data_IF_203287376082
#
_entry.id   IF_203287376082
#
_cell.length_a   1.000
_cell.length_b   1.000
_cell.length_c   1.000
_cell.angle_alpha   90.00
_cell.angle_beta   90.00
_cell.angle_gamma   90.00
#
_symmetry.space_group_name_H-M   'P 1'
#
loop_
_entity.id
_entity.type
_entity.pdbx_description
1 polymer ?
#
# COMPACT_ATOMS: atom_id res chain seq x y z
N UNK A 1 -9.13 -38.72 -23.15
CA UNK A 1 -8.75 -37.53 -23.75
C UNK A 1 -9.39 -36.53 -23.25
N UNK A 2 -8.16 -35.54 -22.62
CA UNK A 2 -8.93 -34.22 -22.09
C UNK A 2 -10.01 -33.71 -22.59
N UNK A 3 -11.24 -33.54 -21.71
CA UNK A 3 -12.55 -32.90 -21.77
C UNK A 3 -12.20 -31.11 -21.19
N UNK A 4 -11.99 -30.80 -22.51
CA UNK A 4 -11.60 -28.92 -22.08
C UNK A 4 -12.83 -28.43 -22.55
N UNK A 5 -13.49 -27.81 -21.59
CA UNK A 5 -14.62 -27.06 -21.68
C UNK A 5 -15.17 -26.03 -22.85
N UNK A 6 -15.73 -26.34 -23.83
CA UNK A 6 -16.13 -25.84 -25.15
C UNK A 6 -15.74 -24.11 -24.77
N UNK A 7 -15.22 -23.40 -25.75
CA UNK A 7 -15.21 -22.07 -25.60
C UNK A 7 -16.59 -21.72 -26.28
N UNK A 8 -16.46 -20.49 -26.29
CA UNK A 8 -17.77 -19.44 -26.47
C UNK A 8 -18.28 -19.62 -27.68
N UNK A 9 -17.51 -19.18 -28.43
CA UNK A 9 -17.08 -19.48 -29.70
C UNK A 9 -17.97 -20.94 -30.60
N UNK A 10 -17.26 -21.93 -30.14
CA UNK A 10 -17.75 -23.24 -30.63
C UNK A 10 -18.91 -23.71 -30.07
N UNK A 11 -19.76 -22.85 -28.86
CA UNK A 11 -20.99 -23.06 -28.70
C UNK A 11 -21.83 -22.26 -29.28
N UNK A 12 -21.13 -21.06 -30.07
CA UNK A 12 -22.32 -20.54 -30.99
C UNK A 12 -22.34 -21.12 -32.25
N UNK A 13 -21.15 -21.17 -33.12
CA UNK A 13 -21.52 -22.14 -34.09
C UNK A 13 -22.01 -23.83 -34.04
N UNK A 14 -22.08 -24.04 -33.16
CA UNK A 14 -22.95 -25.38 -32.63
C UNK A 14 -24.84 -24.86 -32.69
N UNK A 15 -25.08 -23.40 -31.95
CA UNK A 15 -26.42 -22.91 -31.81
C UNK A 15 -26.62 -22.72 -33.30
N UNK A 16 -25.90 -22.21 -34.36
CA UNK A 16 -26.30 -21.74 -35.55
C UNK A 16 -26.37 -22.53 -36.36
N UNK A 17 -25.50 -23.76 -36.56
CA UNK A 17 -26.09 -24.99 -36.82
C UNK A 17 -27.59 -25.90 -36.93
N UNK A 18 -27.60 -25.30 -35.21
CA UNK A 18 -29.07 -26.15 -34.38
C UNK A 18 -30.43 -25.37 -35.23
N UNK A 19 -29.74 -23.38 -34.99
CA UNK A 19 -30.88 -22.67 -35.97
C UNK A 19 -31.56 -22.52 -37.16
N UNK A 20 -30.77 -23.39 -37.94
CA UNK A 20 -30.74 -23.68 -39.66
C UNK A 20 -31.90 -25.12 -39.76
N UNK A 21 -31.48 -26.04 -38.35
CA UNK A 21 -32.39 -27.44 -38.78
C UNK A 21 -33.97 -27.38 -37.68
N UNK A 22 -33.90 -26.46 -37.24
CA UNK A 22 -35.39 -26.45 -36.60
C UNK A 22 -36.62 -25.67 -37.33
N UNK A 23 -38.10 -26.44 -37.44
CA UNK A 23 -38.89 -25.89 -38.33
C UNK A 23 -39.99 -25.92 -37.02
N UNK A 24 -40.24 -24.81 -35.70
CA UNK A 24 -40.91 -24.80 -34.43
C UNK A 24 -40.97 -23.72 -34.16
N UNK A 25 -42.20 -22.92 -33.89
CA UNK A 25 -42.09 -21.38 -33.41
C UNK A 25 -41.72 -20.81 -31.90
N UNK A 26 -41.76 -21.91 -30.98
CA UNK A 26 -41.19 -21.74 -29.75
C UNK A 26 -39.33 -22.08 -29.59
N UNK A 27 -38.94 -22.95 -30.52
CA UNK A 27 -37.34 -23.29 -30.26
C UNK A 27 -36.74 -21.92 -30.98
N UNK A 28 -37.45 -21.46 -31.82
CA UNK A 28 -36.39 -20.31 -32.38
C UNK A 28 -36.76 -19.61 -31.23
N UNK A 29 -37.48 -18.96 -30.34
CA UNK A 29 -37.50 -18.23 -29.25
C UNK A 29 -36.49 -18.18 -28.11
N UNK A 30 -36.28 -19.25 -28.14
CA UNK A 30 -35.53 -20.09 -27.37
C UNK A 30 -33.70 -19.45 -27.38
N UNK A 31 -33.42 -19.89 -28.68
CA UNK A 31 -32.51 -19.79 -29.65
C UNK A 31 -31.70 -18.63 -29.37
N UNK A 32 -32.64 -17.65 -29.97
CA UNK A 32 -32.77 -16.00 -29.78
C UNK A 32 -32.49 -15.78 -29.14
N UNK A 33 -32.75 -15.88 -27.45
CA UNK A 33 -32.62 -15.87 -26.13
C UNK A 33 -31.18 -16.38 -25.69
N UNK A 34 -30.71 -17.20 -25.76
CA UNK A 34 -29.39 -18.02 -25.48
C UNK A 34 -28.19 -17.34 -26.61
N UNK A 35 -28.51 -16.82 -27.78
CA UNK A 35 -27.89 -15.94 -28.77
C UNK A 35 -27.38 -14.85 -27.95
N UNK A 36 -28.36 -14.19 -27.71
CA UNK A 36 -28.31 -12.71 -26.90
C UNK A 36 -27.60 -12.88 -25.74
N UNK A 37 -27.63 -13.82 -24.95
CA UNK A 37 -27.27 -13.78 -24.04
C UNK A 37 -25.66 -13.95 -24.23
N UNK A 38 -25.30 -15.19 -24.87
CA UNK A 38 -23.64 -15.55 -25.58
C UNK A 38 -23.07 -14.69 -25.85
N UNK A 39 -23.58 -13.44 -27.17
CA UNK A 39 -23.15 -12.11 -27.43
C UNK A 39 -23.50 -11.09 -26.28
N UNK A 40 -23.68 -11.41 -25.27
CA UNK A 40 -24.07 -10.42 -24.23
C UNK A 40 -22.31 -10.77 -23.50
N UNK A 41 -22.18 -11.77 -23.53
CA UNK A 41 -21.50 -12.66 -22.65
C UNK A 41 -19.89 -12.48 -23.24
N UNK A 42 -19.73 -12.63 -24.68
CA UNK A 42 -18.77 -12.76 -25.52
C UNK A 42 -18.26 -11.11 -25.37
N UNK A 43 -19.22 -9.90 -25.71
CA UNK A 43 -18.74 -8.39 -25.10
C UNK A 43 -18.28 -8.04 -24.15
N UNK A 44 -19.04 -8.80 -23.12
CA UNK A 44 -18.38 -8.36 -21.53
C UNK A 44 -16.66 -9.25 -21.28
N UNK A 45 -16.40 -9.87 -22.05
CA UNK A 45 -15.21 -10.80 -21.78
C UNK A 45 -14.19 -10.06 -23.10
N UNK A 46 -14.75 -9.83 -23.90
CA UNK A 46 -13.78 -8.96 -25.01
C UNK A 46 -13.11 -7.30 -24.12
N UNK A 47 -14.06 -7.03 -23.56
CA UNK A 47 -13.64 -6.10 -23.22
C UNK A 47 -12.91 -5.74 -21.61
N UNK A 48 -13.20 -6.86 -20.84
CA UNK A 48 -12.74 -6.70 -19.82
C UNK A 48 -11.22 -7.65 -19.79
N UNK A 49 -11.11 -8.38 -21.03
CA UNK A 49 -10.07 -9.01 -21.25
C UNK A 49 -8.66 -7.55 -22.32
N UNK A 50 -9.48 -6.93 -22.85
CA UNK A 50 -9.06 -5.39 -23.89
C UNK A 50 -8.60 -4.24 -22.83
N UNK A 51 -9.37 -4.44 -21.27
CA UNK A 51 -8.81 -3.69 -19.90
C UNK A 51 -8.17 -3.96 -19.36
N UNK A 52 -8.01 -5.21 -18.98
CA UNK A 52 -6.38 -6.04 -18.72
C UNK A 52 -5.27 -5.87 -19.66
N UNK A 53 -6.18 -6.59 -20.85
CA UNK A 53 -4.40 -6.40 -21.31
C UNK A 53 -4.03 -4.64 -21.80
N UNK A 54 -4.86 -3.80 -22.10
CA UNK A 54 -3.99 -2.21 -22.22
C UNK A 54 -3.73 -1.64 -21.10
N UNK A 55 -3.74 -2.62 -19.67
CA UNK A 55 -3.54 -1.47 -18.39
C UNK A 55 -1.84 -2.53 -18.13
N UNK A 56 -2.07 -3.30 -18.81
CA UNK A 56 -0.19 -4.53 -18.18
C UNK A 56 1.18 -4.25 -19.51
N UNK A 57 0.60 -2.84 -20.14
CA UNK A 57 1.62 -2.43 -21.05
C UNK A 57 2.80 -1.73 -20.30
N UNK A 58 2.50 -0.96 -19.31
CA UNK A 58 3.88 -0.41 -18.66
C UNK A 58 3.51 -0.78 -17.31
N UNK A 59 4.51 -1.25 -16.63
CA UNK A 59 4.95 -1.25 -15.22
C UNK A 59 6.08 -0.23 -14.84
N UNK A 60 5.00 0.81 -14.50
CA UNK A 60 5.39 2.61 -14.54
C UNK A 60 6.00 2.58 -12.53
N UNK A 61 7.16 3.04 -12.86
CA UNK A 61 7.72 3.70 -11.44
C UNK A 61 6.93 3.80 -10.00
N UNK A 62 5.17 3.87 -10.26
CA UNK A 62 4.51 3.92 -9.54
C UNK A 62 3.82 2.79 -9.21
N UNK A 63 3.67 1.73 -10.09
CA UNK A 63 3.44 0.59 -9.94
C UNK A 63 4.41 -0.64 -8.54
N UNK A 64 5.56 0.00 -8.83
CA UNK A 64 6.87 -0.59 -8.04
C UNK A 64 6.56 -0.13 -6.83
N UNK A 65 6.65 1.80 -6.44
CA UNK A 65 6.18 1.83 -5.49
C UNK A 65 4.71 1.30 -4.72
N UNK A 66 4.09 1.40 -5.04
CA UNK A 66 2.53 0.65 -4.94
C UNK A 66 2.75 -0.71 -4.23
N UNK A 67 3.50 -1.63 -4.95
CA UNK A 67 3.72 -3.08 -4.49
C UNK A 67 4.90 -2.67 -3.41
N UNK A 68 5.53 -1.62 -3.11
CA UNK A 68 6.15 -1.92 -2.05
C UNK A 68 5.67 -1.40 -1.11
N UNK A 69 4.78 0.00 -1.14
CA UNK A 69 4.09 0.40 -0.10
C UNK A 69 3.38 -1.17 0.55
N UNK A 70 2.27 -1.77 -0.77
CA UNK A 70 1.37 -2.79 0.24
C UNK A 70 2.24 -3.98 0.20
N UNK A 71 3.28 -4.37 -0.10
CA UNK A 71 4.29 -5.65 0.54
C UNK A 71 4.79 -4.79 1.67
N UNK A 72 5.09 -3.89 2.01
CA UNK A 72 5.55 -3.10 3.24
C UNK A 72 4.67 -2.97 4.21
N UNK A 73 3.28 -2.60 3.89
CA UNK A 73 2.07 -2.52 5.02
C UNK A 73 1.83 -3.88 5.60
N UNK A 74 1.78 -4.87 4.65
CA UNK A 74 1.28 -6.25 5.02
C UNK A 74 2.74 -7.05 5.65
N UNK A 75 4.03 -6.69 5.27
CA UNK A 75 4.87 -7.89 5.84
C UNK A 75 5.73 -7.02 7.40
N UNK A 76 5.21 -5.99 7.15
CA UNK A 76 6.25 -4.94 8.71
C UNK A 76 5.58 -5.62 9.68
N UNK A 77 3.95 -5.51 10.31
CA UNK A 77 3.51 -6.78 11.15
C UNK A 77 3.92 -7.85 11.69
N UNK A 78 3.67 -8.47 10.18
CA UNK A 78 3.90 -9.72 10.36
C UNK A 78 5.58 -10.24 10.44
N UNK A 79 6.54 -9.26 10.68
CA UNK A 79 8.09 -9.30 10.72
C UNK A 79 7.96 -9.01 11.97
N UNK A 80 6.95 -8.29 12.85
CA UNK A 80 6.94 -7.40 14.04
C UNK A 80 6.43 -8.79 14.87
N UNK A 81 5.33 -9.63 14.60
CA UNK A 81 5.36 -10.48 15.45
C UNK A 81 6.18 -11.53 16.22
N UNK A 82 6.54 -11.09 17.66
CA UNK A 82 8.40 -11.65 18.13
C UNK A 82 9.32 -10.66 17.41
N UNK A 83 9.75 -10.48 16.47
CA UNK A 83 10.70 -9.72 15.75
C UNK A 83 10.96 -8.35 16.13
N UNK A 84 10.11 -7.29 16.98
CA UNK A 84 10.54 -5.94 17.39
C UNK A 84 12.20 -6.19 18.50
N UNK A 85 11.70 -7.02 19.20
CA UNK A 85 12.83 -7.72 20.13
C UNK A 85 14.09 -8.14 19.63
N UNK A 86 13.84 -9.21 19.01
CA UNK A 86 15.29 -9.46 18.16
C UNK A 86 16.15 -8.74 17.03
N UNK A 87 15.12 -7.97 16.22
CA UNK A 87 15.56 -7.11 15.68
C UNK A 87 16.29 -5.53 16.44
N UNK A 88 15.32 -5.40 17.31
CA UNK A 88 15.60 -4.61 18.21
C UNK A 88 17.33 -4.77 19.18
N UNK A 89 17.41 -5.81 19.05
CA UNK A 89 18.45 -6.85 19.93
C UNK A 89 20.19 -6.51 18.66
N UNK A 90 19.53 -6.99 17.61
CA UNK A 90 20.37 -6.81 16.29
C UNK A 90 20.85 -5.50 16.19
N UNK A 91 20.28 -4.58 16.27
CA UNK A 91 20.51 -3.02 16.12
C UNK A 91 21.37 -2.70 17.33
N UNK A 92 20.49 -2.60 18.44
CA UNK A 92 21.70 -2.52 19.58
C UNK A 92 23.27 -3.60 19.61
N UNK A 93 23.29 -4.80 19.27
CA UNK A 93 24.84 -5.37 19.05
C UNK A 93 25.50 -5.55 18.39
N UNK A 94 25.09 -4.98 16.90
CA UNK A 94 25.62 -5.35 15.92
C UNK A 94 26.18 -3.45 15.50
N UNK A 95 27.79 -3.80 16.31
CA UNK A 95 27.89 -2.34 16.10
C UNK A 95 29.54 -2.27 15.21
N UNK A 96 29.58 -1.95 14.19
CA UNK A 96 30.88 -1.53 13.38
C UNK A 96 32.03 -0.23 13.64
N UNK A 97 32.90 -0.37 14.23
CA UNK A 97 33.75 0.42 14.98
C UNK A 97 33.24 1.43 16.37
N UNK A 98 31.93 0.69 16.95
CA UNK A 98 31.62 1.19 17.85
C UNK A 98 30.19 1.68 17.80
N UNK A 99 29.87 2.15 16.06
CA UNK A 99 28.89 2.52 15.81
C UNK A 99 27.76 1.87 15.10
N UNK A 100 26.23 1.86 15.86
CA UNK A 100 24.97 0.66 15.40
C UNK A 100 24.48 0.89 14.23
N UNK A 101 25.32 0.81 13.02
CA UNK A 101 25.33 0.99 11.79
C UNK A 101 23.66 0.56 11.15
N UNK A 102 22.99 -0.57 12.25
CA UNK A 102 21.68 -1.12 11.23
C UNK A 102 20.78 -0.47 11.98
N UNK A 103 21.02 0.64 13.37
CA UNK A 103 19.93 1.11 13.74
C UNK A 103 19.92 2.66 13.04
N UNK A 104 21.14 3.43 12.60
CA UNK A 104 21.24 4.74 11.71
C UNK A 104 20.49 4.01 10.21
N UNK A 105 21.23 3.08 9.71
CA UNK A 105 20.29 2.59 8.27
C UNK A 105 18.66 2.58 8.49
N UNK A 106 18.28 2.09 9.56
CA UNK A 106 16.79 1.66 9.76
C UNK A 106 16.22 3.58 9.75
N UNK A 107 16.69 4.29 10.65
CA UNK A 107 16.39 5.76 10.46
C UNK A 107 16.29 6.37 9.20
N UNK A 108 17.52 6.23 8.77
CA UNK A 108 17.70 6.43 7.36
C UNK A 108 16.74 6.08 6.19
N UNK A 109 16.54 4.46 6.42
CA UNK A 109 15.05 4.23 6.01
C UNK A 109 14.04 4.36 6.17
N UNK A 110 13.17 4.98 7.64
CA UNK A 110 12.09 5.36 7.78
C UNK A 110 12.25 6.77 7.20
N UNK A 111 12.94 7.60 7.40
CA UNK A 111 13.45 9.17 6.73
C UNK A 111 12.90 9.06 5.08
N UNK A 112 13.98 8.09 4.61
CA UNK A 112 13.60 7.97 2.95
C UNK A 112 12.07 7.86 2.67
N UNK A 113 11.90 6.64 3.31
CA UNK A 113 10.41 5.99 2.94
C UNK A 113 9.28 6.89 3.29
N UNK A 114 9.29 7.99 4.53
CA UNK A 114 8.23 8.51 4.70
C UNK A 114 8.47 10.05 3.78
N UNK A 115 9.53 10.32 3.85
CA UNK A 115 9.53 11.53 2.41
C UNK A 115 8.88 10.87 0.59
N UNK A 116 9.36 9.88 0.19
CA UNK A 116 9.38 9.39 -0.82
C UNK A 116 7.55 8.97 -0.76
N UNK A 117 6.94 8.86 0.14
CA UNK A 117 5.83 8.94 0.69
C UNK A 117 4.81 10.15 0.62
N UNK A 118 5.57 10.96 0.99
CA UNK A 118 5.10 12.20 1.15
C UNK A 118 5.26 13.32 -0.25
N UNK A 119 6.02 13.27 -0.20
CA UNK A 119 6.68 14.24 -1.85
C UNK A 119 6.62 13.37 -3.02
N UNK A 120 7.23 12.03 -3.35
CA UNK A 120 7.26 11.64 -4.81
C UNK A 120 6.40 10.74 -4.68
N UNK A 121 5.01 10.54 -3.87
CA UNK A 121 3.57 9.97 -4.63
C UNK A 121 3.38 11.64 -5.14
N UNK A 122 3.06 11.90 -6.18
CA UNK A 122 2.31 12.96 -6.74
C UNK A 122 1.01 13.58 -6.35
N UNK A 123 0.95 14.07 -5.16
CA UNK A 123 -0.40 14.23 -4.37
C UNK A 123 -0.53 15.52 -4.15
N UNK A 124 0.19 16.81 -4.45
CA UNK A 124 -0.04 18.74 -4.34
C UNK A 124 1.32 18.95 -4.25
N UNK A 125 1.34 20.03 -5.07
CA UNK A 125 1.92 21.34 -4.61
C UNK A 125 2.07 21.87 -3.96
N UNK A 126 2.54 21.10 -2.69
CA UNK A 126 2.61 21.64 -1.23
C UNK A 126 3.67 23.03 -1.12
N UNK A 127 3.07 23.98 -1.26
CA UNK A 127 3.99 24.84 -0.68
C UNK A 127 5.40 24.58 0.57
N UNK A 128 6.18 24.20 0.22
CA UNK A 128 7.34 24.22 0.95
C UNK A 128 7.74 25.05 2.40
N UNK A 129 7.09 24.89 3.68
CA UNK A 129 7.54 25.34 5.02
C UNK A 129 8.74 24.46 4.99
N UNK A 130 9.89 25.16 5.32
CA UNK A 130 10.78 24.42 6.21
C UNK A 130 11.23 24.39 7.15
N UNK A 131 11.16 23.43 8.01
CA UNK A 131 10.83 23.41 9.30
C UNK A 131 13.37 23.48 9.44
N UNK A 132 13.81 23.99 10.47
CA UNK A 132 15.10 24.42 10.51
C UNK A 132 15.79 24.72 9.06
N UNK A 133 15.27 25.40 8.22
CA UNK A 133 15.63 25.97 6.93
C UNK A 133 15.82 24.46 5.89
N UNK A 134 15.82 23.60 6.42
CA UNK A 134 16.00 22.51 5.59
C UNK A 134 14.99 20.92 5.20
N UNK A 135 14.43 21.06 5.76
CA UNK A 135 13.64 19.58 5.95
C UNK A 135 12.01 20.27 6.13
N UNK A 136 11.10 19.61 5.44
CA UNK A 136 10.27 19.64 5.40
C UNK A 136 9.21 19.71 6.88
N UNK A 137 8.06 20.69 7.24
CA UNK A 137 7.44 20.88 8.31
C UNK A 137 6.52 19.36 9.11
N UNK A 138 6.28 18.96 7.31
CA UNK A 138 4.95 18.27 7.25
C UNK A 138 5.84 16.95 8.03
N UNK A 139 7.05 16.36 6.81
CA UNK A 139 7.58 15.70 7.45
C UNK A 139 8.02 15.13 9.05
N UNK A 140 8.39 16.33 9.33
CA UNK A 140 8.51 16.32 10.99
C UNK A 140 7.38 15.70 11.67
N UNK A 141 6.64 16.59 11.10
CA UNK A 141 5.29 16.36 12.44
C UNK A 141 5.24 14.87 12.27
N UNK A 142 4.82 14.25 11.06
CA UNK A 142 4.86 12.68 10.81
C UNK A 142 5.57 12.13 11.67
N UNK A 143 6.68 12.29 11.23
CA UNK A 143 7.85 11.53 11.87
C UNK A 143 7.87 11.37 13.19
N UNK A 144 7.94 12.62 14.03
CA UNK A 144 7.92 12.74 15.77
C UNK A 144 6.75 12.30 16.37
N UNK A 145 5.24 12.69 15.47
CA UNK A 145 3.89 11.91 15.78
C UNK A 145 4.07 10.26 16.19
N UNK A 146 4.67 9.70 14.86
CA UNK A 146 4.78 8.38 14.84
C UNK A 146 5.58 7.88 16.32
N UNK A 147 7.21 8.46 16.17
CA UNK A 147 7.47 8.18 17.33
C UNK A 147 7.30 7.93 18.58
N UNK A 148 6.66 9.34 19.13
CA UNK A 148 5.94 9.46 19.90
C UNK A 148 4.88 8.40 20.56
N UNK A 149 3.75 8.42 19.53
CA UNK A 149 2.87 7.05 19.24
C UNK A 149 3.54 5.84 19.87
N UNK A 150 4.87 5.71 18.62
CA UNK A 150 5.39 4.32 19.01
C UNK A 150 5.76 4.07 20.38
N UNK A 151 6.59 5.07 20.97
CA UNK A 151 7.03 4.99 22.28
C UNK A 151 6.04 4.76 23.62
N UNK A 152 4.96 5.51 23.30
CA UNK A 152 3.72 5.62 24.33
C UNK A 152 3.35 3.98 24.49
N UNK A 153 3.03 3.54 23.48
CA UNK A 153 2.38 2.41 22.93
C UNK A 153 3.49 1.24 23.36
N UNK A 154 4.32 1.49 23.17
CA UNK A 154 5.30 0.57 24.00
C UNK A 154 5.50 0.40 25.85
N UNK A 155 5.23 1.81 25.89
CA UNK A 155 5.12 2.04 27.61
C UNK A 155 4.12 1.61 28.01
N UNK A 156 2.97 1.80 27.85
CA UNK A 156 1.77 1.47 27.96
C UNK A 156 1.93 -0.37 28.04
N UNK A 157 2.59 -1.09 26.60
CA UNK A 157 2.33 -2.34 26.97
C UNK A 157 3.40 -2.97 28.12
N UNK A 158 4.30 -2.19 28.94
CA UNK A 158 5.11 -2.65 29.81
C UNK A 158 6.64 -3.48 28.63
N UNK A 159 6.74 -3.08 27.14
CA UNK A 159 7.54 -3.29 26.16
C UNK A 159 9.64 -2.55 26.86
N UNK A 160 9.12 -1.54 27.52
CA UNK A 160 10.57 -0.65 27.50
C UNK A 160 11.13 -1.51 28.71
N UNK A 161 12.23 -1.34 28.51
CA UNK A 161 13.64 -1.69 29.54
C UNK A 161 14.09 -0.30 29.97
N UNK A 162 14.26 -0.22 31.65
CA UNK A 162 14.91 1.21 32.06
C UNK A 162 16.08 1.15 32.44
N UNK A 163 16.74 -0.25 32.74
CA UNK A 163 17.93 -0.24 32.88
C UNK A 163 18.84 -0.42 31.23
N UNK A 164 18.21 -0.75 30.14
CA UNK A 164 18.76 -0.35 29.02
C UNK A 164 18.35 0.01 27.68
N UNK A 165 18.61 1.71 28.25
CA UNK A 165 17.44 2.43 26.93
C UNK A 165 17.86 2.28 26.06
N UNK A 166 18.96 1.92 25.77
CA UNK A 166 19.71 2.30 24.47
C UNK A 166 19.14 0.62 23.36
N UNK A 167 19.05 -0.17 24.08
CA UNK A 167 18.21 -1.50 23.48
C UNK A 167 16.02 -1.12 23.54
N UNK A 168 15.88 -0.32 24.61
CA UNK A 168 14.43 0.02 24.24
C UNK A 168 14.44 0.97 23.10
N UNK A 169 15.28 1.80 22.66
CA UNK A 169 15.24 2.48 21.79
C UNK A 169 15.33 2.53 20.43
N UNK A 170 16.07 1.45 20.20
CA UNK A 170 16.69 0.32 19.21
C UNK A 170 15.20 -0.45 19.15
N UNK A 171 14.40 -0.59 19.44
CA UNK A 171 13.22 -1.39 19.85
C UNK A 171 12.00 -0.56 19.16
N UNK A 172 11.76 0.86 20.13
CA UNK A 172 11.09 1.61 19.60
C UNK A 172 11.06 1.97 18.15
N UNK A 173 12.34 2.39 17.44
CA UNK A 173 12.58 2.17 16.28
C UNK A 173 12.19 1.54 15.32
N UNK A 174 11.90 0.50 15.50
CA UNK A 174 11.41 -1.17 14.32
C UNK A 174 9.84 -0.90 14.58
N UNK A 175 9.01 -0.25 15.96
CA UNK A 175 7.81 0.12 15.94
C UNK A 175 7.78 1.59 15.00
N UNK A 176 8.67 2.15 15.13
CA UNK A 176 8.46 4.00 14.41
C UNK A 176 8.44 3.70 13.20
N UNK A 177 9.13 2.45 12.78
CA UNK A 177 9.08 2.53 11.15
C UNK A 177 7.32 2.20 10.60
N UNK A 178 7.06 1.01 11.26
CA UNK A 178 5.51 0.60 11.01
C UNK A 178 4.34 2.14 11.28
N UNK A 179 5.25 2.38 12.47
CA UNK A 179 4.09 4.16 12.28
C UNK A 179 4.40 5.11 11.48
N UNK A 180 5.60 5.22 11.07
CA UNK A 180 6.12 6.42 10.17
C UNK A 180 5.04 6.39 8.93
N UNK A 181 5.01 4.60 8.55
CA UNK A 181 4.43 4.46 7.67
C UNK A 181 3.09 4.63 7.30
N UNK A 182 2.37 4.05 8.65
CA UNK A 182 0.73 4.15 8.66
C UNK A 182 0.27 5.92 9.01
N UNK A 183 1.14 6.57 9.80
CA UNK A 183 1.04 8.30 9.24
C UNK A 183 1.16 8.86 8.26
N UNK A 184 2.43 7.98 7.43
CA UNK A 184 2.15 9.03 6.38
C UNK A 184 0.80 8.77 4.71
N UNK A 185 0.58 7.59 5.42
CA UNK A 185 -0.76 7.12 4.58
C UNK A 185 -1.98 8.04 5.43
N UNK A 186 -2.10 8.13 6.53
CA UNK A 186 -3.21 8.87 7.20
C UNK A 186 -3.18 9.98 6.90
N UNK A 187 -2.13 10.57 6.56
CA UNK A 187 -1.76 12.13 5.64
C UNK A 187 -1.96 11.88 4.68
N UNK A 188 -1.90 11.25 3.62
CA UNK A 188 -2.39 11.50 2.15
C UNK A 188 -4.15 11.26 1.72
N UNK A 189 -4.22 10.43 3.30
CA UNK A 189 -6.00 10.43 3.20
C UNK A 189 -7.02 11.54 2.73
N UNK A 190 -7.45 11.67 1.87
CA UNK A 190 -8.64 12.93 2.17
C UNK A 190 -9.64 13.13 3.18
N UNK A 191 -9.06 13.92 4.47
CA UNK A 191 -9.84 14.62 5.01
C UNK A 191 -10.22 15.83 5.13
N UNK A 192 -11.44 16.68 5.03
CA UNK A 192 -11.84 17.55 5.48
C UNK A 192 -11.14 18.42 6.16
N UNK A 193 -10.02 18.80 6.77
CA UNK A 193 -9.48 19.27 7.09
C UNK A 193 -9.62 21.10 7.39
N UNK A 194 -10.51 21.28 7.73
CA UNK A 194 -10.71 22.74 8.42
C UNK A 194 -10.11 23.06 9.79
N UNK A 195 -9.18 21.90 9.67
CA UNK A 195 -8.17 22.10 10.98
C UNK A 195 -7.67 23.86 11.02
N UNK A 196 -8.00 24.56 12.14
CA UNK A 196 -6.58 25.64 12.20
C UNK A 196 -5.19 25.81 12.20
N UNK A 197 -4.85 26.16 11.66
CA UNK A 197 -3.17 26.09 11.63
C UNK A 197 -2.35 26.03 12.72
N UNK A 198 -1.43 25.01 13.24
CA UNK A 198 -0.74 24.86 14.85
C UNK A 198 0.22 27.05 14.82
N UNK A 199 0.32 27.24 13.65
CA UNK A 199 0.89 28.66 13.64
C UNK A 199 -0.03 29.58 14.24
N UNK A 200 -1.53 29.72 14.21
CA UNK A 200 -1.60 30.69 14.62
C UNK A 200 -2.44 30.37 16.15
N UNK A 201 -2.07 29.26 16.90
CA UNK A 201 -2.63 28.84 18.34
C UNK A 201 -0.98 29.06 18.98
N UNK A 202 0.20 29.61 18.51
CA UNK A 202 1.21 29.86 19.10
C UNK A 202 1.45 31.52 19.22
N UNK A 203 0.30 31.98 17.94
CA UNK A 203 0.57 33.74 18.12
C UNK A 203 1.54 33.88 16.62
N UNK A 204 0.58 34.86 15.82
CA UNK A 204 0.82 35.08 14.64
C UNK A 204 2.20 36.16 15.28
N UNK A 205 3.17 36.24 14.02
CA UNK A 205 4.40 37.12 13.88
C UNK A 205 4.98 36.69 12.76
#
# INVERSE_FOLDING_TARGET
MADEDPTTAEVLERLESLEESVSAGEERRRARRIRRLAEGLHRFEQRTLDNVERNIQRYTTRDVLEAFVGSTIFSLPLVVEGGVLEIGSHFATSLVYGVPVYFLANAVFVVTITAGLLYYAEFREVEIQLAFGFVPKRLVGVLVIAFLTATATMALWGRLDTAEPFLSLCRISVVWTAGAFGAGIGDILPGENEGEEIGDLFGGT
#
